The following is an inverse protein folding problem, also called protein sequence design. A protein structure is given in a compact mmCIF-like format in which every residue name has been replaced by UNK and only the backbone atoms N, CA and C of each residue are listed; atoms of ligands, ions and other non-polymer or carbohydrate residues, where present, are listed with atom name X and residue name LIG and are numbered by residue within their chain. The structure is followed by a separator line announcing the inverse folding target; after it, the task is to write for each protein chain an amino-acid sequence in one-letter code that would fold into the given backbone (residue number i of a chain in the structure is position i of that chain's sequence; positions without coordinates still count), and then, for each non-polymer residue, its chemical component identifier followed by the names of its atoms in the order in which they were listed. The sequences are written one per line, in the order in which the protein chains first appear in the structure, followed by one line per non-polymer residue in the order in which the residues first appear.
data_IF_623589494927
#
_entry.id   IF_623589494927
#
_cell.length_a   1.000
_cell.length_b   1.000
_cell.length_c   1.000
_cell.angle_alpha   90.00
_cell.angle_beta   90.00
_cell.angle_gamma   90.00
#
_symmetry.space_group_name_H-M   'P 1'
#
loop_
_entity.id
_entity.type
_entity.pdbx_description
1 polymer ?
#
# COMPACT_ATOMS: atom_id res chain seq x y z
N UNK A 1 -0.42 -6.19 -24.12
CA UNK A 1 -1.50 -4.87 -23.53
C UNK A 1 -0.40 -4.38 -22.51
N UNK A 2 0.17 -2.75 -23.17
CA UNK A 2 0.44 -2.60 -22.31
C UNK A 2 -0.24 -0.93 -21.41
N UNK A 3 -1.52 -1.43 -20.66
CA UNK A 3 -1.75 -1.01 -19.99
C UNK A 3 -1.31 -0.58 -18.89
N UNK A 4 -1.14 0.85 -18.47
CA UNK A 4 -0.51 1.33 -17.33
C UNK A 4 -1.29 1.32 -15.97
N UNK A 5 -1.70 0.52 -15.28
CA UNK A 5 -2.23 0.21 -13.99
C UNK A 5 -2.36 1.77 -13.35
N UNK A 6 -3.18 2.76 -13.45
CA UNK A 6 -3.15 3.90 -12.97
C UNK A 6 -3.76 3.79 -11.55
N UNK A 7 -3.20 4.41 -10.58
CA UNK A 7 -3.82 4.85 -8.89
C UNK A 7 -4.78 5.77 -9.07
N UNK A 8 -6.05 4.75 -8.71
CA UNK A 8 -7.11 5.55 -7.86
C UNK A 8 -7.01 7.02 -7.24
N UNK A 9 -8.03 7.83 -7.33
CA UNK A 9 -7.56 9.05 -6.53
C UNK A 9 -8.01 9.06 -4.46
N UNK A 10 -8.22 8.02 -4.43
CA UNK A 10 -8.31 7.41 -3.08
C UNK A 10 -6.62 6.85 -2.78
N UNK A 11 -6.48 5.95 -3.50
CA UNK A 11 -5.05 5.77 -3.65
C UNK A 11 -3.64 7.20 -3.75
N UNK A 12 -4.08 8.03 -4.09
CA UNK A 12 -3.38 9.06 -4.48
C UNK A 12 -3.33 9.98 -3.23
N UNK A 13 -4.48 10.00 -2.55
CA UNK A 13 -4.63 10.44 -1.52
C UNK A 13 -3.72 9.62 -0.32
N UNK A 14 -4.08 8.26 0.08
CA UNK A 14 -2.90 7.49 0.92
C UNK A 14 -1.71 8.04 0.71
N UNK A 15 -1.18 7.92 -0.52
CA UNK A 15 -0.41 8.31 -0.39
C UNK A 15 0.69 9.71 -0.33
N UNK A 16 -0.18 10.80 -0.70
CA UNK A 16 -0.01 12.06 0.24
C UNK A 16 0.30 11.97 1.27
N UNK A 17 -0.81 11.19 2.13
CA UNK A 17 -0.99 11.51 4.02
C UNK A 17 0.42 10.51 4.13
N UNK A 18 0.45 9.43 3.20
CA UNK A 18 2.09 8.89 4.25
C UNK A 18 3.13 9.33 3.96
N UNK A 19 3.23 10.72 2.59
CA UNK A 19 4.59 11.25 2.20
C UNK A 19 4.24 12.30 3.48
N UNK A 20 3.06 13.07 4.01
CA UNK A 20 3.41 13.81 5.14
C UNK A 20 3.35 13.60 5.95
N UNK A 21 3.30 12.17 6.77
CA UNK A 21 3.41 11.43 8.01
C UNK A 21 5.05 11.28 7.77
N UNK A 22 5.83 10.95 6.89
CA UNK A 22 7.13 10.38 7.06
C UNK A 22 7.81 12.02 6.97
N UNK A 23 7.93 13.18 5.93
CA UNK A 23 8.00 14.45 6.35
C UNK A 23 7.99 14.92 7.64
N UNK A 24 6.92 14.85 8.49
CA UNK A 24 6.95 15.30 9.74
C UNK A 24 6.97 15.08 10.82
N UNK A 25 7.78 13.36 10.58
CA UNK A 25 7.47 12.73 11.84
C UNK A 25 9.27 12.79 12.34
N UNK A 26 9.96 13.60 13.56
CA UNK A 26 10.50 13.61 13.78
C UNK A 26 11.47 12.71 15.09
N UNK A 27 10.49 11.44 15.31
CA UNK A 27 11.11 10.56 16.49
C UNK A 27 11.46 9.37 15.60
N UNK A 28 12.59 9.33 16.14
CA UNK A 28 13.02 7.87 15.18
C UNK A 28 12.23 6.02 15.15
N UNK A 29 11.60 6.58 16.54
CA UNK A 29 10.51 5.29 16.93
C UNK A 29 9.58 5.62 15.93
N UNK A 30 8.91 6.26 15.99
CA UNK A 30 7.88 6.66 15.56
C UNK A 30 8.03 6.26 13.71
N UNK A 31 8.69 7.02 12.99
CA UNK A 31 9.39 6.43 11.86
C UNK A 31 9.31 5.19 11.73
N UNK A 32 10.38 4.55 12.62
CA UNK A 32 10.55 2.54 12.21
C UNK A 32 8.76 2.34 12.29
N UNK A 33 7.81 2.32 13.06
CA UNK A 33 6.75 2.26 12.90
C UNK A 33 5.69 2.56 11.95
N UNK A 34 6.12 3.41 11.35
CA UNK A 34 5.63 4.28 10.06
C UNK A 34 6.03 2.90 9.15
N UNK A 35 7.11 2.47 9.29
CA UNK A 35 8.05 2.31 8.13
C UNK A 35 7.52 0.64 8.10
N UNK A 36 7.44 0.13 9.10
CA UNK A 36 6.35 -1.41 9.36
C UNK A 36 5.37 -1.57 8.69
N UNK A 37 4.16 -0.51 9.11
CA UNK A 37 3.08 -0.65 8.58
C UNK A 37 3.19 0.15 7.03
N UNK A 38 4.47 0.75 6.96
CA UNK A 38 4.17 0.59 4.71
C UNK A 38 4.85 -0.81 4.51
N UNK A 39 5.73 -1.43 4.96
CA UNK A 39 5.97 -2.45 4.42
C UNK A 39 5.06 -3.70 4.48
N UNK A 40 4.05 -3.64 5.43
CA UNK A 40 3.20 -5.13 5.67
C UNK A 40 1.56 -4.65 4.78
N UNK A 41 1.51 -3.15 4.39
CA UNK A 41 0.78 -2.63 3.49
C UNK A 41 1.13 -3.31 1.94
N UNK A 42 2.24 -2.83 1.77
CA UNK A 42 3.01 -3.53 0.53
C UNK A 42 3.24 -5.21 0.43
N UNK A 43 3.06 -5.78 1.88
CA UNK A 43 3.59 -6.83 0.90
C UNK A 43 1.85 -7.62 0.86
N UNK A 44 0.77 -7.32 1.49
CA UNK A 44 -0.21 -7.72 1.28
C UNK A 44 -1.04 -6.80 0.20
N UNK A 45 -0.71 -6.13 -0.57
CA UNK A 45 -1.17 -5.35 -2.02
C UNK A 45 -0.38 -6.59 -2.79
N UNK A 46 0.64 -6.92 -2.54
CA UNK A 46 1.88 -7.78 -3.87
C UNK A 46 0.67 -9.02 -3.66
N UNK A 47 0.47 -9.84 -2.29
CA UNK A 47 -0.54 -11.16 -1.98
C UNK A 47 -1.72 -11.01 -2.93
N UNK A 48 -2.37 -9.84 -2.46
CA UNK A 48 -3.68 -10.04 -3.42
C UNK A 48 -3.74 -9.84 -4.94
N UNK A 49 -2.24 -9.08 -5.05
CA UNK A 49 -2.31 -8.93 -6.58
C UNK A 49 -1.65 -10.45 -7.17
N UNK A 50 -0.62 -11.06 -6.56
CA UNK A 50 -0.10 -12.31 -6.89
C UNK A 50 -1.68 -13.57 -6.69
N UNK A 51 -2.23 -13.09 -5.79
CA UNK A 51 -3.18 -14.49 -5.88
C UNK A 51 -4.57 -14.24 -7.15
N UNK A 52 -4.82 -12.35 -7.14
CA UNK A 52 -5.54 -12.30 -8.07
C UNK A 52 -5.28 -13.06 -9.62
N UNK A 53 -4.07 -12.63 -9.91
CA UNK A 53 -3.01 -13.44 -11.01
C UNK A 53 -3.79 -14.55 -11.20
N UNK A 54 -3.01 -15.16 -10.25
CA UNK A 54 -3.19 -16.88 -10.36
C UNK A 54 -4.20 -17.78 -10.14
N UNK A 55 -5.64 -16.54 -9.44
CA UNK A 55 -6.70 -17.55 -8.89
C UNK A 55 -8.14 -17.07 -10.01
N UNK A 56 -8.71 -16.17 -10.17
CA UNK A 56 -9.15 -14.93 -10.54
C UNK A 56 -9.65 -13.95 -9.66
N UNK A 57 -10.66 -13.46 -8.99
CA UNK A 57 -11.06 -12.49 -7.82
C UNK A 57 -11.24 -13.51 -6.59
N UNK A 58 -10.73 -12.51 -5.05
CA UNK A 58 -10.76 -12.88 -4.15
C UNK A 58 -12.09 -13.64 -3.50
N UNK A 59 -12.15 -14.67 -3.03
CA UNK A 59 -12.92 -15.82 -1.99
C UNK A 59 -13.36 -14.49 -0.79
N UNK A 60 -13.60 -12.74 -1.02
CA UNK A 60 -13.85 -11.57 0.16
C UNK A 60 -13.31 -12.13 1.27
N UNK A 61 -12.53 -10.82 1.07
CA UNK A 61 -11.85 -10.65 2.76
C UNK A 61 -13.18 -10.49 3.55
N UNK A 62 -12.76 -11.05 4.86
CA UNK A 62 -14.07 -10.66 5.70
C UNK A 62 -12.82 -9.97 6.94
#
# INVERSE_FOLDING_TARGET
MNGSIQLSTEQRFQIEQFNRALDTTQDPDQLRQLAKQLMQAWQTQKAATSWIMRQGPPPLMR
#
